data_IF_530340041777
#
_entry.id   IF_530340041777
#
_cell.length_a   1.000
_cell.length_b   1.000
_cell.length_c   1.000
_cell.angle_alpha   90.00
_cell.angle_beta   90.00
_cell.angle_gamma   90.00
#
_symmetry.space_group_name_H-M   'P 1'
#
loop_
_entity.id
_entity.type
_entity.pdbx_description
1 polymer ?
#
# COMPACT_ATOMS: atom_id res chain seq x y z
N UNK A 1 -21.91 -4.94 -16.88
CA UNK A 1 -21.19 -4.20 -15.97
C UNK A 1 -21.81 -4.93 -14.31
N UNK A 2 -20.86 -4.84 -13.51
CA UNK A 2 -20.99 -6.03 -12.67
C UNK A 2 -20.89 -4.45 -10.95
N UNK A 3 -22.31 -4.93 -10.35
CA UNK A 3 -21.37 -4.48 -8.99
C UNK A 3 -20.22 -4.98 -8.29
N UNK A 4 -19.65 -4.87 -7.98
CA UNK A 4 -18.19 -5.30 -7.21
C UNK A 4 -17.95 -4.49 -6.05
N UNK A 5 -17.88 -4.74 -5.00
CA UNK A 5 -17.44 -4.47 -3.68
C UNK A 5 -16.07 -4.54 -3.69
N UNK A 6 -15.60 -2.84 -3.45
CA UNK A 6 -14.47 -2.52 -3.72
C UNK A 6 -13.48 -1.52 -1.62
N UNK A 7 -12.88 -1.78 -1.35
CA UNK A 7 -12.70 -1.13 -0.13
C UNK A 7 -11.11 0.07 -0.37
N UNK A 8 -11.68 1.23 -0.02
CA UNK A 8 -10.61 2.29 -0.69
C UNK A 8 -9.98 2.48 0.83
N UNK A 9 -8.44 2.79 0.28
CA UNK A 9 -7.77 3.01 1.90
C UNK A 9 -6.85 4.08 1.35
N UNK A 10 -6.92 5.55 1.55
CA UNK A 10 -6.20 6.97 1.14
C UNK A 10 -5.30 6.83 2.39
N UNK A 11 -4.29 7.56 1.28
CA UNK A 11 -2.89 8.03 1.96
C UNK A 11 -2.19 8.90 1.54
N UNK A 12 -1.82 9.98 2.23
CA UNK A 12 -1.29 11.43 1.87
C UNK A 12 0.00 10.94 1.15
N UNK A 13 0.26 11.57 0.12
CA UNK A 13 1.85 12.23 -0.85
C UNK A 13 2.38 12.88 0.07
N UNK A 14 3.28 12.36 0.81
CA UNK A 14 4.17 13.48 1.21
C UNK A 14 5.59 13.71 0.41
N UNK A 15 6.18 13.08 -0.17
CA UNK A 15 6.93 13.68 -1.37
C UNK A 15 7.02 13.14 -2.62
N UNK A 16 6.97 13.42 -3.90
CA UNK A 16 7.32 12.64 -4.73
C UNK A 16 8.16 13.69 -5.67
N UNK A 17 9.20 13.37 -6.27
CA UNK A 17 9.95 14.43 -7.60
C UNK A 17 11.41 13.66 -7.00
N UNK A 18 12.26 14.96 -7.39
CA UNK A 18 13.54 14.82 -7.03
C UNK A 18 13.96 16.31 -6.41
N UNK A 19 14.87 15.89 -5.12
CA UNK A 19 14.94 16.96 -4.47
C UNK A 19 16.64 17.07 -4.11
N UNK A 20 16.89 18.35 -3.33
CA UNK A 20 17.81 18.94 -3.09
C UNK A 20 18.60 17.97 -1.66
N UNK A 21 19.68 17.87 -1.08
CA UNK A 21 19.80 16.80 0.15
C UNK A 21 19.30 18.30 1.34
N UNK A 22 18.78 17.98 2.08
CA UNK A 22 17.85 18.97 2.99
C UNK A 22 16.69 19.15 2.67
N UNK A 23 16.68 19.56 1.35
CA UNK A 23 14.79 19.89 0.89
C UNK A 23 13.41 19.50 1.41
N UNK A 24 13.17 19.85 1.62
CA UNK A 24 11.49 19.19 1.93
C UNK A 24 10.12 18.99 0.29
N UNK A 25 10.79 20.10 -0.26
CA UNK A 25 10.21 20.40 -1.87
C UNK A 25 11.03 19.77 -2.61
N UNK A 26 10.25 19.54 -3.92
CA UNK A 26 10.62 18.68 -4.69
C UNK A 26 11.59 20.35 -5.65
N UNK A 27 12.58 19.62 -6.41
CA UNK A 27 13.71 20.38 -6.70
C UNK A 27 12.86 20.72 -8.50
N UNK A 28 12.87 19.23 -8.46
CA UNK A 28 12.20 18.98 -9.93
C UNK A 28 11.16 17.89 -9.97
N UNK A 29 10.34 17.77 -10.81
CA UNK A 29 9.07 16.61 -10.91
C UNK A 29 8.14 17.08 -9.73
N UNK A 30 7.12 16.62 -9.75
CA UNK A 30 5.83 16.40 -8.86
C UNK A 30 4.90 15.06 -8.80
N UNK A 31 4.12 15.06 -8.56
CA UNK A 31 3.05 13.93 -9.12
C UNK A 31 2.63 13.88 -10.31
N UNK A 32 2.02 14.86 -10.89
CA UNK A 32 1.47 15.29 -11.86
C UNK A 32 2.35 14.52 -12.69
N UNK A 33 3.74 15.87 -12.83
CA UNK A 33 4.81 15.19 -13.70
C UNK A 33 5.10 14.01 -14.10
N UNK A 34 5.61 13.42 -12.59
CA UNK A 34 5.99 12.04 -12.69
C UNK A 34 5.39 10.61 -13.01
N UNK A 35 3.75 11.14 -12.88
CA UNK A 35 2.87 10.35 -13.71
C UNK A 35 2.81 10.43 -14.93
N UNK A 36 2.56 11.32 -15.32
CA UNK A 36 2.59 11.75 -17.16
C UNK A 36 3.52 11.25 -17.51
N UNK A 37 4.62 11.83 -16.79
CA UNK A 37 6.70 10.51 -17.67
C UNK A 37 6.33 9.43 -17.60
N UNK A 38 5.33 8.54 -16.13
CA UNK A 38 5.03 7.01 -16.35
C UNK A 38 4.49 6.57 -17.30
N UNK A 39 3.31 7.33 -17.41
CA UNK A 39 2.53 7.21 -18.31
C UNK A 39 2.85 6.98 -20.23
N UNK A 40 3.52 8.16 -20.20
CA UNK A 40 4.45 8.25 -21.49
C UNK A 40 5.70 6.98 -21.70
N UNK A 41 6.25 6.85 -20.73
CA UNK A 41 7.80 6.06 -20.58
C UNK A 41 7.13 4.81 -21.22
N UNK A 42 5.68 4.16 -20.51
CA UNK A 42 5.18 2.93 -20.59
C UNK A 42 4.67 2.94 -21.80
N UNK A 43 4.62 3.94 -22.53
CA UNK A 43 3.78 3.64 -23.49
C UNK A 43 4.58 2.85 -25.06
N UNK A 44 3.83 1.86 -25.72
CA UNK A 44 3.79 0.63 -26.56
C UNK A 44 4.79 -0.49 -25.62
N UNK A 45 5.51 -0.41 -24.83
CA UNK A 45 6.27 -1.71 -23.95
C UNK A 45 5.65 -2.89 -23.65
N UNK A 46 6.04 -3.75 -23.73
CA UNK A 46 5.44 -5.04 -22.73
C UNK A 46 5.76 -5.10 -21.59
N UNK A 47 4.79 -5.94 -20.78
CA UNK A 47 4.63 -5.97 -19.27
C UNK A 47 6.08 -5.87 -18.78
N UNK A 48 6.70 -7.49 -19.38
CA UNK A 48 8.58 -7.37 -18.52
C UNK A 48 8.95 -5.87 -18.83
N UNK A 49 9.13 -5.34 -19.88
CA UNK A 49 10.14 -4.40 -19.82
C UNK A 49 9.63 -2.94 -19.08
N UNK A 50 9.08 -3.33 -18.36
CA UNK A 50 8.34 -2.12 -17.06
C UNK A 50 8.96 -2.25 -16.10
N UNK A 51 9.60 -3.25 -15.43
CA UNK A 51 10.47 -3.89 -13.97
C UNK A 51 10.68 -2.55 -13.74
N UNK A 52 10.76 -1.63 -12.56
CA UNK A 52 11.96 -0.54 -12.22
C UNK A 52 12.98 -0.85 -11.37
N UNK A 53 12.58 -2.18 -11.02
CA UNK A 53 13.89 -2.57 -10.24
C UNK A 53 13.73 -4.46 -10.09
N UNK A 54 15.54 -4.58 -10.18
CA UNK A 54 15.57 -5.71 -9.62
C UNK A 54 15.50 -6.25 -8.47
N UNK A 55 15.30 -7.46 -8.21
CA UNK A 55 15.05 -8.57 -6.74
C UNK A 55 16.77 -9.02 -6.83
N UNK A 56 17.84 -8.55 -5.89
CA UNK A 56 18.97 -9.56 -5.97
C UNK A 56 18.33 -11.42 -5.91
N UNK A 57 19.51 -12.13 -6.39
CA UNK A 57 19.06 -13.88 -6.32
C UNK A 57 19.23 -14.07 -4.80
N UNK A 58 18.35 -14.71 -4.34
CA UNK A 58 17.94 -15.26 -2.76
C UNK A 58 16.81 -13.95 -2.07
N UNK A 59 16.53 -13.67 -2.55
CA UNK A 59 15.28 -12.54 -1.90
C UNK A 59 14.19 -12.92 -1.95
N UNK A 60 12.75 -13.17 -1.04
CA UNK A 60 11.80 -13.77 -1.18
C UNK A 60 10.71 -12.60 -1.68
N UNK A 61 11.25 -11.39 -2.01
CA UNK A 61 10.55 -10.02 -2.57
C UNK A 61 10.49 -10.37 -3.96
N UNK A 62 9.71 -10.80 -4.81
CA UNK A 62 9.25 -10.30 -6.40
C UNK A 62 9.50 -9.10 -7.04
N UNK A 63 9.59 -8.94 -7.90
CA UNK A 63 9.12 -7.41 -8.77
C UNK A 63 7.41 -7.13 -9.06
N UNK A 64 6.90 -5.88 -9.33
CA UNK A 64 6.01 -5.30 -10.04
C UNK A 64 6.43 -4.92 -11.39
N UNK A 65 5.44 -5.16 -11.87
CA UNK A 65 5.21 -4.69 -13.13
C UNK A 65 4.02 -3.78 -13.65
N UNK A 66 4.12 -2.67 -14.77
CA UNK A 66 3.23 -1.55 -15.06
C UNK A 66 1.75 -2.63 -15.76
N UNK A 67 0.85 -3.18 -15.46
CA UNK A 67 -0.50 -4.01 -16.28
C UNK A 67 -0.35 -2.60 -16.99
N UNK A 68 -1.20 -1.24 -16.27
CA UNK A 68 -1.58 -0.65 -17.15
C UNK A 68 -1.37 1.29 -16.15
N UNK A 69 -1.78 2.05 -16.84
CA UNK A 69 -1.90 3.47 -16.44
C UNK A 69 -2.79 4.01 -17.11
N UNK A 70 -3.99 4.84 -16.47
CA UNK A 70 -5.13 5.58 -17.07
C UNK A 70 -4.74 6.91 -16.65
N UNK A 71 -5.33 8.25 -17.05
CA UNK A 71 -5.63 9.11 -16.69
C UNK A 71 -6.90 9.77 -17.14
N UNK A 72 -7.34 10.42 -16.47
CA UNK A 72 -8.98 10.60 -16.51
C UNK A 72 -9.36 12.10 -16.32
N UNK A 73 -9.25 13.59 -16.73
CA UNK A 73 -8.65 14.26 -16.10
C UNK A 73 -7.53 14.55 -15.37
N UNK A 74 -7.44 15.25 -14.39
CA UNK A 74 -6.00 15.23 -13.48
C UNK A 74 -5.85 14.20 -12.85
N UNK A 75 -6.62 13.19 -12.67
CA UNK A 75 -6.73 11.69 -11.63
C UNK A 75 -6.24 10.92 -12.60
N UNK A 76 -5.24 9.56 -11.84
CA UNK A 76 -4.81 9.30 -12.62
C UNK A 76 -5.26 7.37 -11.96
N UNK A 77 -5.25 6.52 -12.85
CA UNK A 77 -5.28 5.05 -12.06
C UNK A 77 -3.70 3.88 -12.25
N UNK A 78 -3.51 3.62 -11.27
CA UNK A 78 -2.22 2.97 -11.83
C UNK A 78 -2.70 1.17 -11.05
N UNK A 79 -2.32 0.48 -12.63
CA UNK A 79 -2.59 -0.82 -12.28
C UNK A 79 -1.15 -1.81 -12.43
N UNK A 80 -1.14 -2.57 -11.10
CA UNK A 80 0.95 -3.26 -10.80
C UNK A 80 -0.01 -4.46 -10.87
N UNK A 81 1.09 -5.44 -11.63
CA UNK A 81 1.09 -6.68 -11.05
C UNK A 81 2.26 -7.01 -10.40
N UNK A 82 1.44 -7.29 -9.26
CA UNK A 82 2.79 -8.43 -7.81
C UNK A 82 3.44 -9.64 -8.57
N UNK A 83 4.37 -9.87 -8.79
CA UNK A 83 4.77 -11.47 -9.12
C UNK A 83 4.69 -11.86 -7.85
N UNK A 84 4.67 -13.07 -7.85
CA UNK A 84 4.38 -14.27 -6.62
C UNK A 84 5.20 -15.22 -7.17
N UNK A 85 5.80 -16.45 -5.76
CA UNK A 85 6.70 -17.81 -6.93
C UNK A 85 5.74 -18.47 -7.41
N UNK A 86 6.63 -19.15 -8.23
CA UNK A 86 5.51 -20.02 -9.31
C UNK A 86 5.35 -20.95 -8.10
N UNK A 87 3.90 -21.45 -7.68
CA UNK A 87 3.48 -22.66 -7.00
C UNK A 87 2.98 -23.54 -8.32
N UNK A 88 2.61 -24.98 -7.34
CA UNK A 88 2.14 -25.91 -8.32
C UNK A 88 0.32 -25.35 -8.39
N UNK A 89 -0.18 -25.31 -9.32
CA UNK A 89 -1.58 -24.88 -8.93
C UNK A 89 -2.37 -23.37 -9.81
N UNK A 90 -3.09 -22.98 -10.38
CA UNK A 90 -3.90 -22.61 -11.03
C UNK A 90 -3.60 -20.87 -9.81
N UNK A 91 -2.49 -20.30 -10.68
CA UNK A 91 -1.98 -18.47 -10.09
C UNK A 91 -2.54 -18.28 -11.37
N UNK A 92 -3.13 -16.93 -11.34
CA UNK A 92 -3.40 -15.81 -12.47
C UNK A 92 -1.97 -15.85 -12.83
N UNK A 93 -1.71 -15.64 -14.66
CA UNK A 93 -0.64 -15.42 -14.78
C UNK A 93 -0.59 -14.40 -16.14
N UNK A 94 0.79 -13.26 -16.58
CA UNK A 94 0.47 -12.32 -17.37
C UNK A 94 1.49 -13.08 -18.43
N UNK A 95 1.15 -12.75 -19.60
CA UNK A 95 2.07 -13.19 -21.10
C UNK A 95 3.33 -11.90 -20.35
N UNK A 96 4.65 -11.95 -20.58
CA UNK A 96 5.51 -10.98 -20.56
C UNK A 96 5.80 -9.63 -21.54
N UNK A 97 4.90 -10.44 -22.73
CA UNK A 97 5.46 -9.69 -24.15
C UNK A 97 3.86 -8.78 -24.55
N UNK A 98 3.03 -8.83 -23.63
CA UNK A 98 1.60 -7.91 -23.80
C UNK A 98 1.72 -6.57 -23.31
N UNK A 99 1.14 -5.92 -24.39
CA UNK A 99 1.38 -4.47 -24.42
C UNK A 99 0.88 -3.91 -22.96
N UNK A 100 1.40 -3.05 -22.34
CA UNK A 100 0.78 -2.04 -21.11
C UNK A 100 -0.49 -1.61 -21.59
N UNK A 101 -1.61 -1.90 -20.67
CA UNK A 101 -3.39 -1.55 -20.87
C UNK A 101 -3.54 -2.57 -22.35
N UNK A 102 -2.95 -3.36 -22.15
CA UNK A 102 -4.16 -4.68 -23.03
C UNK A 102 -3.77 -5.94 -22.90
N UNK A 103 -2.92 -6.19 -21.25
CA UNK A 103 -2.43 -7.27 -21.40
C UNK A 103 -3.27 -8.36 -21.01
N UNK A 104 -2.93 -10.05 -21.34
CA UNK A 104 -3.79 -11.12 -21.32
C UNK A 104 -3.69 -11.62 -20.06
N UNK A 105 -4.88 -11.73 -19.14
CA UNK A 105 -4.35 -12.53 -18.25
C UNK A 105 -4.53 -14.14 -18.00
N UNK A 106 -3.98 -15.14 -18.22
CA UNK A 106 -4.29 -16.81 -18.04
C UNK A 106 -4.25 -17.19 -17.01
N UNK A 107 -5.60 -17.97 -16.94
CA UNK A 107 -6.43 -18.60 -15.15
C UNK A 107 -5.75 -20.36 -15.34
N UNK A 108 -5.18 -21.05 -17.02
CA UNK A 108 -5.63 -22.09 -16.86
C UNK A 108 -3.52 -22.29 -16.56
N UNK A 109 -3.57 -23.19 -15.34
CA UNK A 109 -1.90 -23.16 -14.51
C UNK A 109 -0.93 -22.85 -15.65
N UNK A 110 0.07 -22.80 -14.32
CA UNK A 110 1.68 -21.56 -15.05
C UNK A 110 1.89 -22.31 -16.00
N UNK A 111 1.77 -21.35 -17.14
CA UNK A 111 2.19 -21.80 -18.73
C UNK A 111 3.59 -21.56 -19.07
N UNK A 112 4.29 -22.30 -19.56
CA UNK A 112 6.07 -21.74 -19.54
C UNK A 112 6.16 -21.01 -20.13
N UNK A 113 6.94 -19.67 -19.58
CA UNK A 113 7.02 -18.00 -19.40
C UNK A 113 5.69 -17.04 -19.58
N UNK A 114 5.19 -17.48 -18.68
CA UNK A 114 3.93 -16.13 -18.08
C UNK A 114 4.53 -15.97 -16.95
N UNK A 115 4.16 -14.67 -16.50
CA UNK A 115 4.35 -14.42 -14.74
C UNK A 115 3.51 -14.29 -14.14
N UNK A 116 3.54 -15.31 -13.14
CA UNK A 116 2.52 -15.90 -12.27
C UNK A 116 2.69 -13.92 -11.14
N UNK A 117 1.33 -14.09 -10.70
CA UNK A 117 0.50 -12.87 -9.92
C UNK A 117 -0.76 -12.43 -9.56
N UNK A 118 -0.74 -11.32 -8.88
CA UNK A 118 -2.30 -10.48 -8.34
C UNK A 118 -2.14 -9.34 -8.71
N UNK A 119 -3.16 -8.26 -9.69
CA UNK A 119 -3.45 -7.42 -9.61
C UNK A 119 -3.78 -5.84 -8.31
N UNK A 120 -3.15 -5.14 -8.52
CA UNK A 120 -3.57 -4.13 -7.59
C UNK A 120 -3.38 -2.92 -8.25
N UNK A 121 -4.46 -1.89 -7.61
CA UNK A 121 -5.16 -1.18 -8.04
C UNK A 121 -4.62 0.50 -7.24
N UNK A 122 -4.12 1.77 -7.73
CA UNK A 122 -3.97 2.96 -7.19
C UNK A 122 -4.19 4.26 -7.76
N UNK A 123 -5.68 4.52 -7.02
CA UNK A 123 -6.32 6.31 -7.89
C UNK A 123 -5.93 7.23 -6.75
N UNK A 124 -5.01 7.85 -7.76
CA UNK A 124 -4.01 8.76 -7.19
C UNK A 124 -5.23 10.13 -7.92
N UNK A 125 -5.09 10.90 -6.89
CA UNK A 125 -6.02 12.61 -7.40
C UNK A 125 -4.88 13.14 -6.69
N UNK A 126 -3.51 14.10 -7.88
CA UNK A 126 -3.18 15.00 -7.25
C UNK A 126 -3.58 16.27 -6.83
N UNK A 127 -4.89 16.95 -7.17
CA UNK A 127 -5.57 17.96 -6.04
C UNK A 127 -5.60 17.91 -5.09
N UNK A 128 -5.53 16.97 -4.39
CA UNK A 128 -5.96 16.52 -2.83
C UNK A 128 -4.48 16.02 -2.59
N UNK A 129 -3.35 16.09 -2.99
CA UNK A 129 -2.14 15.54 -3.08
C UNK A 129 -2.28 14.33 -2.00
N UNK A 130 -3.50 12.94 -2.03
CA UNK A 130 -3.18 11.78 -2.00
C UNK A 130 -3.74 10.84 -2.82
N UNK A 131 -3.47 9.62 -2.79
CA UNK A 131 -4.12 8.29 -3.51
C UNK A 131 -4.60 7.37 -3.17
N UNK A 132 -5.51 6.67 -3.33
CA UNK A 132 -5.97 5.49 -2.41
C UNK A 132 -5.94 3.69 -3.25
N UNK A 133 -5.62 3.23 -2.40
CA UNK A 133 -5.65 1.92 -2.24
C UNK A 133 -6.69 1.05 -2.97
N UNK A 134 -7.32 0.66 -4.15
CA UNK A 134 -8.47 -0.01 -3.75
C UNK A 134 -8.57 -1.81 -4.26
N UNK A 135 -9.11 -1.71 -2.96
CA UNK A 135 -9.02 -3.53 -2.67
C UNK A 135 -10.48 -3.87 -3.08
N UNK A 136 -10.22 -5.60 -4.15
CA UNK A 136 -11.49 -5.81 -4.21
C UNK A 136 -11.13 -7.14 -3.36
N UNK A 137 -12.39 -8.06 -3.60
CA UNK A 137 -12.27 -9.51 -2.11
C UNK A 137 -11.05 -9.70 -1.31
N UNK A 138 -10.43 -9.95 -1.87
CA UNK A 138 -9.01 -10.70 -1.18
C UNK A 138 -7.62 -10.14 -1.38
N UNK A 139 -7.17 -9.08 -1.96
CA UNK A 139 -6.14 -8.49 -2.27
C UNK A 139 -4.97 -7.89 -1.48
N UNK A 140 -4.09 -8.03 -1.02
CA UNK A 140 -2.88 -7.12 -0.55
C UNK A 140 -3.54 -5.65 -0.94
N UNK A 141 -2.98 -4.88 -0.23
CA UNK A 141 -3.10 -3.48 -0.49
C UNK A 141 -2.23 -2.77 -1.84
N UNK A 142 -0.42 -4.03 -2.07
CA UNK A 142 0.34 -3.53 -2.77
C UNK A 142 0.93 -2.26 -2.11
N UNK A 143 0.59 -1.26 -1.30
CA UNK A 143 1.32 -0.08 -1.09
C UNK A 143 2.25 -0.15 -0.81
N UNK A 144 3.24 -0.87 -0.75
CA UNK A 144 4.78 -0.41 -0.49
C UNK A 144 5.56 -0.77 -1.64
N UNK A 145 4.67 -2.17 -2.15
CA UNK A 145 5.40 -2.14 -3.75
C UNK A 145 4.65 -1.02 -4.79
N UNK A 146 3.85 -0.64 -4.47
CA UNK A 146 3.41 0.59 -5.13
C UNK A 146 4.78 1.48 -4.78
N UNK A 147 5.03 2.10 -3.98
CA UNK A 147 5.49 3.43 -3.45
C UNK A 147 6.64 2.82 -3.59
N UNK A 148 7.56 1.52 -3.75
CA UNK A 148 8.99 1.08 -4.27
C UNK A 148 9.09 1.64 -5.79
N UNK A 149 7.85 0.62 -6.75
CA UNK A 149 7.76 0.85 -7.94
C UNK A 149 7.86 2.14 -8.64
N UNK A 150 7.26 3.45 -7.90
CA UNK A 150 7.53 4.97 -8.57
C UNK A 150 8.22 5.46 -7.75
N UNK A 151 9.19 5.52 -6.45
CA UNK A 151 10.66 5.68 -6.50
C UNK A 151 11.79 5.05 -7.07
N UNK A 152 11.04 3.62 -7.39
CA UNK A 152 12.38 3.14 -8.64
C UNK A 152 12.11 3.94 -10.05
N UNK A 153 11.13 4.22 -10.44
CA UNK A 153 10.99 4.60 -11.54
C UNK A 153 11.48 5.94 -11.98
N UNK A 154 11.10 7.00 -10.54
CA UNK A 154 12.38 8.26 -10.65
C UNK A 154 13.82 7.88 -10.91
N UNK A 155 14.58 7.36 -10.65
CA UNK A 155 15.55 7.00 -10.92
C UNK A 155 15.63 5.46 -10.93
N UNK A 156 16.06 4.94 -11.79
CA UNK A 156 16.92 5.66 -13.69
C UNK A 156 15.55 5.94 -14.90
N UNK A 157 14.58 6.01 -14.86
CA UNK A 157 13.97 5.57 -15.75
C UNK A 157 12.78 7.21 -15.91
N UNK A 158 12.77 7.90 -15.56
CA UNK A 158 12.24 9.59 -15.11
C UNK A 158 12.95 10.47 -16.73
N UNK A 159 12.40 11.24 -17.08
CA UNK A 159 12.67 11.78 -18.27
C UNK A 159 13.86 12.68 -17.43
N UNK A 160 14.04 12.92 -16.28
CA UNK A 160 14.99 13.91 -15.50
C UNK A 160 16.05 13.11 -15.78
N UNK A 161 17.06 11.66 -15.92
CA UNK A 161 18.12 11.35 -15.29
C UNK A 161 18.36 11.70 -17.02
N UNK A 162 20.09 12.46 -16.66
CA UNK A 162 20.79 12.51 -17.76
C UNK A 162 21.73 11.63 -17.76
N UNK A 163 21.80 10.58 -18.99
CA UNK A 163 22.92 9.43 -18.98
C UNK A 163 23.73 10.11 -19.85
N UNK A 164 24.77 9.21 -19.77
CA UNK A 164 25.98 9.61 -21.00
C UNK A 164 26.67 8.22 -21.06
N UNK A 165 26.88 8.46 -22.79
CA UNK A 165 27.09 6.60 -23.00
C UNK A 165 28.82 6.82 -23.11
N UNK A 166 29.31 5.53 -22.22
CA UNK A 166 30.36 5.15 -22.13
C UNK A 166 31.09 4.99 -23.61
N UNK A 167 32.62 4.82 -24.16
CA UNK A 167 33.15 4.02 -25.20
C UNK A 167 32.76 2.56 -24.87
N UNK A 168 32.41 2.04 -23.79
CA UNK A 168 32.20 1.17 -23.78
C UNK A 168 30.99 0.52 -24.24
N UNK A 169 30.10 1.36 -24.15
CA UNK A 169 28.41 1.09 -24.68
C UNK A 169 27.55 1.10 -23.60
N UNK A 170 28.40 1.57 -22.31
CA UNK A 170 27.45 1.18 -20.87
C UNK A 170 27.42 2.41 -20.66
N UNK A 171 26.06 3.27 -20.26
CA UNK A 171 25.39 4.33 -19.71
C UNK A 171 25.86 4.31 -18.29
N UNK A 172 26.34 6.23 -17.84
CA UNK A 172 26.41 6.82 -16.62
C UNK A 172 25.63 7.62 -16.38
N UNK A 173 24.75 7.47 -15.44
CA UNK A 173 24.44 8.78 -14.70
C UNK A 173 25.13 9.63 -14.51
N UNK A 174 24.58 10.97 -14.88
CA UNK A 174 25.20 12.18 -14.69
C UNK A 174 24.66 13.25 -13.84
N UNK A 175 23.24 12.49 -13.51
CA UNK A 175 22.55 13.36 -12.60
C UNK A 175 20.92 13.81 -12.70
N UNK A 176 20.96 15.17 -12.77
CA UNK A 176 19.62 14.84 -13.40
C UNK A 176 19.09 16.75 -13.72
N UNK A 177 18.15 16.80 -14.36
CA UNK A 177 17.72 18.19 -15.06
C UNK A 177 16.90 18.30 -15.76
N UNK A 178 16.14 19.25 -15.65
CA UNK A 178 14.64 20.14 -16.28
C UNK A 178 14.76 19.81 -17.33
N UNK A 179 15.50 19.95 -18.23
CA UNK A 179 15.53 19.44 -19.88
C UNK A 179 16.78 18.86 -20.04
N UNK A 180 17.33 18.30 -21.47
CA UNK A 180 18.64 18.00 -21.31
C UNK A 180 19.46 18.18 -22.00
N UNK A 181 19.10 19.50 -21.91
CA UNK A 181 20.07 20.70 -21.97
C UNK A 181 21.21 21.47 -21.17
N UNK A 182 20.14 21.67 -19.70
CA UNK A 182 20.37 22.14 -18.97
C UNK A 182 21.80 21.34 -18.56
N UNK A 183 22.38 22.39 -17.35
CA UNK A 183 23.21 21.60 -16.61
C UNK A 183 22.65 20.79 -15.22
N UNK A 184 23.21 19.70 -15.18
CA UNK A 184 23.44 18.66 -14.41
C UNK A 184 23.04 18.89 -12.87
N UNK A 185 22.36 18.21 -12.01
CA UNK A 185 22.33 18.85 -10.69
C UNK A 185 22.14 17.13 -9.76
N UNK A 186 23.26 17.40 -8.87
CA UNK A 186 22.89 16.35 -7.83
C UNK A 186 21.99 16.47 -6.83
N UNK A 187 20.76 15.85 -7.34
CA UNK A 187 19.64 15.61 -6.85
C UNK A 187 19.33 14.04 -6.38
N UNK A 188 18.75 14.12 -5.33
CA UNK A 188 17.99 12.79 -5.41
C UNK A 188 16.29 12.59 -5.15
N UNK A 189 16.10 10.93 -5.69
CA UNK A 189 14.59 10.82 -5.82
C UNK A 189 14.10 9.85 -4.64
N UNK A 190 12.54 11.00 -4.21
CA UNK A 190 11.48 10.41 -3.20
C UNK A 190 10.45 9.96 -3.87
N UNK A 191 9.66 9.31 -3.21
CA UNK A 191 8.52 9.08 -3.41
C UNK A 191 8.32 8.33 -2.12
N UNK A 192 7.68 9.14 -1.40
CA UNK A 192 6.80 8.31 0.38
C UNK A 192 5.31 9.13 0.40
N UNK A 193 4.90 7.78 1.24
CA UNK A 193 3.29 8.11 1.47
C UNK A 193 3.05 7.53 3.08
N UNK A 194 2.17 7.76 3.65
CA UNK A 194 1.66 7.71 4.99
C UNK A 194 -0.35 7.52 5.00
N UNK A 195 -0.80 7.12 5.94
CA UNK A 195 -1.61 6.73 5.80
C UNK A 195 -2.76 8.01 6.05
N UNK A 196 -4.11 8.42 5.25
CA UNK A 196 -4.48 9.59 5.39
C UNK A 196 -5.26 9.42 6.89
N UNK A 197 -4.97 10.12 7.78
CA UNK A 197 -5.76 9.92 9.14
C UNK A 197 -6.73 11.49 9.09
N UNK A 198 -7.89 10.81 9.72
CA UNK A 198 -9.61 11.71 9.90
C UNK A 198 -8.94 12.41 11.01
N UNK A 199 -9.12 13.53 11.17
CA UNK A 199 -8.82 14.71 12.89
C UNK A 199 -9.99 13.64 13.71
N UNK A 200 -9.79 13.33 15.06
CA UNK A 200 -10.89 13.05 15.79
C UNK A 200 -10.33 11.48 17.09
N UNK A 201 -10.53 10.90 16.29
CA UNK A 201 -9.93 9.26 17.51
C UNK A 201 -8.72 9.47 17.87
N UNK A 202 -7.48 9.33 16.93
CA UNK A 202 -6.10 9.79 17.53
C UNK A 202 -6.12 11.04 18.38
N UNK A 203 -6.48 12.31 18.12
CA UNK A 203 -6.31 13.15 18.95
C UNK A 203 -7.17 13.16 20.13
N UNK A 204 -8.05 12.95 20.40
CA UNK A 204 -9.11 12.47 21.23
C UNK A 204 -8.03 11.64 22.24
N UNK A 205 -7.32 10.28 21.85
CA UNK A 205 -6.61 9.64 22.56
C UNK A 205 -5.40 10.03 22.95
N UNK A 206 -4.65 11.28 22.63
CA UNK A 206 -3.47 12.15 22.28
C UNK A 206 -3.57 12.91 23.54
N UNK A 207 -4.71 13.47 23.34
CA UNK A 207 -4.97 14.81 24.48
C UNK A 207 -5.50 14.21 25.65
N UNK A 208 -6.28 13.02 25.77
CA UNK A 208 -6.78 12.70 27.00
C UNK A 208 -5.56 11.81 27.82
N UNK A 209 -4.60 11.41 26.81
CA UNK A 209 -3.39 10.23 27.38
C UNK A 209 -3.84 9.91 28.96
N UNK A 210 -3.40 11.19 29.92
CA UNK A 210 -3.51 10.40 31.36
C UNK A 210 -4.80 9.94 31.94
N UNK A 211 -5.89 10.04 31.01
CA UNK A 211 -6.86 9.58 31.15
C UNK A 211 -7.08 8.06 30.70
N UNK A 212 -6.57 7.63 30.01
CA UNK A 212 -6.35 6.61 29.31
C UNK A 212 -6.49 5.36 30.46
N UNK A 213 -7.07 4.85 30.72
CA UNK A 213 -7.89 3.47 31.97
C UNK A 213 -7.05 1.98 31.00
N UNK A 214 -7.57 1.88 30.06
CA UNK A 214 -7.46 0.41 29.52
C UNK A 214 -7.11 0.78 27.53
N UNK A 215 -5.99 -0.03 27.73
CA UNK A 215 -6.05 -0.06 26.09
C UNK A 215 -6.37 -1.61 26.15
N UNK A 216 -7.13 -1.69 24.82
CA UNK A 216 -7.78 -2.74 24.06
C UNK A 216 -6.90 -3.15 23.01
N UNK A 217 -6.65 -4.61 22.63
CA UNK A 217 -5.97 -4.84 21.46
C UNK A 217 -6.77 -6.26 21.04
N UNK A 218 -7.47 -5.66 19.94
CA UNK A 218 -7.93 -7.24 18.90
C UNK A 218 -6.46 -7.50 17.99
N UNK A 219 -6.54 -8.91 18.04
CA UNK A 219 -5.68 -9.48 17.12
C UNK A 219 -5.53 -11.06 16.72
N UNK A 220 -5.73 -11.47 15.56
CA UNK A 220 -5.75 -12.89 15.41
C UNK A 220 -4.14 -13.48 15.44
N UNK A 221 -4.35 -14.34 15.98
CA UNK A 221 -3.09 -15.15 16.73
C UNK A 221 -2.98 -16.53 15.50
N UNK A 222 -2.01 -16.82 14.38
CA UNK A 222 -1.80 -17.76 13.95
C UNK A 222 -1.03 -18.97 14.73
N UNK A 223 -1.86 -20.48 14.69
CA UNK A 223 -1.39 -21.11 15.72
C UNK A 223 -0.77 -21.87 15.52
N UNK A 224 0.13 -21.63 13.82
CA UNK A 224 1.63 -22.24 13.27
C UNK A 224 2.73 -21.59 13.25
N UNK A 225 2.75 -20.19 14.05
CA UNK A 225 4.44 -20.04 14.52
C UNK A 225 4.81 -19.99 15.74
N UNK A 226 5.50 -20.54 16.42
CA UNK A 226 6.33 -20.89 17.72
C UNK A 226 5.97 -19.46 18.70
N UNK A 227 6.25 -18.12 17.31
CA UNK A 227 6.29 -17.14 18.55
C UNK A 227 5.08 -16.98 19.21
N UNK A 228 3.53 -17.01 18.48
CA UNK A 228 2.73 -16.43 18.79
C UNK A 228 2.04 -17.38 19.73
N UNK A 229 2.38 -18.83 19.65
CA UNK A 229 2.34 -19.52 21.03
C UNK A 229 2.65 -19.45 21.98
N UNK A 230 4.16 -18.52 21.32
CA UNK A 230 4.49 -18.73 23.41
C UNK A 230 3.63 -17.47 23.71
N UNK A 231 3.15 -16.11 22.80
CA UNK A 231 2.76 -15.00 23.64
C UNK A 231 1.27 -15.35 23.93
N UNK A 232 1.00 -16.19 23.30
CA UNK A 232 -0.63 -16.57 23.91
C UNK A 232 0.00 -17.33 25.37
N UNK A 233 0.57 -18.50 25.43
CA UNK A 233 1.08 -19.23 26.45
C UNK A 233 1.29 -18.33 27.81
N UNK A 234 2.30 -17.23 27.36
CA UNK A 234 2.45 -16.23 28.33
C UNK A 234 1.10 -15.33 28.62
N UNK A 235 0.44 -14.83 27.51
CA UNK A 235 -0.96 -14.68 27.72
C UNK A 235 -1.72 -15.42 29.16
N UNK A 236 -1.86 -16.54 29.00
CA UNK A 236 -2.77 -17.66 29.47
C UNK A 236 -1.93 -17.83 30.75
N UNK A 237 -0.71 -17.51 31.23
CA UNK A 237 0.22 -17.73 32.69
C UNK A 237 0.03 -16.52 33.06
N UNK A 238 -0.42 -15.72 32.83
CA UNK A 238 -0.43 -14.21 33.30
C UNK A 238 -2.10 -14.36 33.86
N UNK A 239 -2.81 -14.97 33.04
CA UNK A 239 -4.05 -14.90 33.46
C UNK A 239 -4.67 -16.01 34.32
N UNK A 240 -3.70 -16.57 34.51
CA UNK A 240 -4.09 -18.14 35.08
C UNK A 240 -4.40 -17.71 36.77
N UNK A 241 -3.29 -16.69 37.00
CA UNK A 241 -3.80 -16.45 38.65
C UNK A 241 -5.04 -16.15 38.90
N UNK A 242 -5.72 -16.88 38.46
CA UNK A 242 -7.65 -16.76 38.28
C UNK A 242 -8.64 -17.25 38.23
N UNK A 243 -8.26 -18.26 36.74
CA UNK A 243 -8.76 -18.37 36.69
C UNK A 243 -8.54 -19.72 35.80
N UNK A 244 -8.89 -20.83 36.20
CA UNK A 244 -8.88 -22.64 36.16
C UNK A 244 -9.77 -22.37 34.57
N UNK A 245 -8.76 -22.50 33.24
CA UNK A 245 -8.98 -23.15 31.70
C UNK A 245 -8.73 -24.08 31.74
N UNK A 246 -9.13 -25.30 31.71
CA UNK A 246 -8.70 -26.52 31.04
C UNK A 246 -8.60 -26.78 29.83
N UNK A 247 -7.54 -27.47 28.73
CA UNK A 247 -7.57 -28.42 27.70
C UNK A 247 -6.76 -27.24 26.52
N UNK A 248 -6.15 -27.93 25.77
CA UNK A 248 -5.85 -28.41 24.44
C UNK A 248 -6.24 -26.96 23.34
N UNK A 249 -5.40 -25.78 23.00
CA UNK A 249 -4.80 -25.09 22.01
C UNK A 249 -5.71 -25.44 20.35
N UNK A 250 -6.32 -25.07 19.85
CA UNK A 250 -6.95 -25.09 18.49
C UNK A 250 -5.54 -25.26 17.89
N UNK A 251 -6.11 -26.27 16.51
CA UNK A 251 -4.97 -26.02 15.70
C UNK A 251 -5.17 -25.23 14.62
N UNK A 252 -6.06 -24.10 14.74
CA UNK A 252 -6.31 -23.16 13.80
C UNK A 252 -6.36 -21.78 14.39
N UNK A 253 -6.01 -20.84 13.80
CA UNK A 253 -6.04 -19.77 14.22
C UNK A 253 -7.02 -18.86 15.43
N UNK A 254 -6.40 -18.09 16.29
CA UNK A 254 -7.65 -17.55 16.84
C UNK A 254 -7.67 -16.27 17.50
N UNK A 255 -8.84 -15.57 17.13
CA UNK A 255 -9.10 -14.01 17.53
C UNK A 255 -9.03 -14.05 19.16
N UNK A 256 -8.25 -13.06 19.43
CA UNK A 256 -7.68 -12.66 21.17
C UNK A 256 -7.72 -11.12 21.17
N UNK A 257 -8.78 -10.82 21.85
CA UNK A 257 -8.86 -9.83 22.52
C UNK A 257 -8.73 -9.61 24.29
N UNK A 258 -8.20 -8.54 24.47
CA UNK A 258 -7.26 -8.18 25.50
C UNK A 258 -7.03 -7.00 26.29
N UNK A 259 -7.55 -6.77 27.26
CA UNK A 259 -7.60 -5.84 27.74
C UNK A 259 -6.27 -5.44 28.81
N UNK A 260 -5.74 -4.61 28.85
CA UNK A 260 -4.13 -4.06 30.12
C UNK A 260 -4.56 -2.82 30.72
N UNK A 261 -4.53 -3.00 31.39
CA UNK A 261 -4.76 -1.42 32.56
C UNK A 261 -2.82 -0.97 31.91
N UNK A 262 -2.74 0.51 31.82
CA UNK A 262 -1.40 0.36 31.82
C UNK A 262 -1.34 2.08 32.20
N UNK A 263 -0.30 2.80 32.43
CA UNK A 263 0.06 3.71 32.60
C UNK A 263 1.13 4.07 31.23
N UNK A 264 0.88 4.47 30.40
CA UNK A 264 1.27 5.25 29.25
C UNK A 264 1.94 6.76 29.35
N UNK A 265 2.83 6.71 29.56
CA UNK A 265 3.60 8.54 28.87
C UNK A 265 2.99 8.60 27.51
N UNK A 266 2.81 10.60 27.35
CA UNK A 266 2.77 10.88 25.85
C UNK A 266 3.71 10.24 24.86
N UNK A 267 4.69 9.99 25.34
CA UNK A 267 5.84 9.49 24.47
C UNK A 267 5.94 8.31 24.18
N UNK A 268 5.14 7.77 24.91
CA UNK A 268 5.17 6.59 24.45
C UNK A 268 3.47 5.61 23.27
N UNK A 269 2.51 6.35 24.01
CA UNK A 269 1.62 6.46 23.19
C UNK A 269 1.43 6.79 21.92
N UNK A 270 2.49 8.24 21.43
CA UNK A 270 2.81 8.60 20.27
C UNK A 270 3.82 7.53 19.63
N UNK A 271 4.75 6.96 20.32
CA UNK A 271 5.41 5.70 19.86
C UNK A 271 4.63 4.69 19.53
N UNK A 272 3.88 3.83 20.27
CA UNK A 272 2.38 3.04 19.86
C UNK A 272 1.66 3.17 18.81
N UNK A 273 1.58 4.13 18.94
CA UNK A 273 0.57 4.51 17.60
C UNK A 273 1.27 4.58 16.00
N UNK A 274 2.66 5.17 16.01
CA UNK A 274 3.52 5.27 15.07
C UNK A 274 4.05 3.90 14.46
N UNK A 275 4.32 2.76 15.41
CA UNK A 275 4.48 1.47 15.73
C UNK A 275 3.23 0.85 14.83
N UNK A 276 2.51 1.31 15.42
CA UNK A 276 1.38 -0.07 15.10
C UNK A 276 1.21 0.63 13.67
N UNK A 277 1.07 1.92 13.19
CA UNK A 277 1.16 2.51 11.48
C UNK A 277 2.17 2.05 10.65
N UNK A 278 3.21 1.70 11.29
CA UNK A 278 4.29 1.56 9.87
C UNK A 278 3.88 -0.33 9.83
N UNK A 279 3.13 -1.02 10.99
CA UNK A 279 2.46 -2.47 10.97
C UNK A 279 1.70 -2.93 10.06
N UNK A 280 0.62 -2.01 10.01
CA UNK A 280 -0.56 -1.98 9.47
C UNK A 280 -0.83 -1.27 8.20
N UNK A 281 0.21 -1.14 7.41
CA UNK A 281 0.25 -0.06 5.83
C UNK A 281 -0.38 -1.64 5.13
N UNK A 282 -0.02 -2.79 5.70
CA UNK A 282 -0.70 -3.95 4.80
C UNK A 282 -1.70 -4.12 5.12
N UNK A 283 -3.19 -4.91 4.59
CA UNK A 283 -4.48 -5.01 5.13
C UNK A 283 -4.94 -5.54 5.93
N UNK A 284 -4.21 -5.88 7.04
CA UNK A 284 -4.32 -6.53 8.50
C UNK A 284 -4.96 -5.81 9.69
N UNK A 285 -5.25 -4.32 9.10
CA UNK A 285 -5.87 -3.65 10.24
C UNK A 285 -7.32 -4.09 10.79
N UNK A 286 -8.18 -4.95 9.76
CA UNK A 286 -9.33 -5.68 10.03
C UNK A 286 -8.74 -6.85 11.30
N UNK A 287 -7.96 -7.01 11.62
CA UNK A 287 -7.25 -8.17 12.31
C UNK A 287 -6.13 -8.26 13.50
N UNK A 288 -5.65 -6.69 13.47
CA UNK A 288 -4.84 -5.97 14.36
C UNK A 288 -4.87 -4.88 14.69
N UNK A 289 -5.30 -4.21 15.70
CA UNK A 289 -6.38 -3.24 16.22
C UNK A 289 -5.98 -3.15 17.61
N UNK A 290 -5.57 -1.79 18.04
CA UNK A 290 -5.38 -0.87 19.14
C UNK A 290 -7.05 0.04 19.70
N UNK A 291 -7.18 -0.29 20.97
CA UNK A 291 -8.42 0.69 20.96
C UNK A 291 -8.18 1.01 22.71
N UNK A 292 -8.98 2.46 23.36
CA UNK A 292 -8.46 2.63 24.31
C UNK A 292 -9.79 3.03 24.86
N UNK A 293 -9.85 2.68 26.17
CA UNK A 293 -10.74 3.50 26.62
C UNK A 293 -10.16 4.57 27.90
N UNK A 294 -10.98 5.57 27.75
CA UNK A 294 -10.59 6.93 28.50
C UNK A 294 -11.58 6.67 30.15
N UNK A 295 -11.26 7.08 31.05
CA UNK A 295 -11.94 7.02 32.02
C UNK A 295 -12.89 8.47 32.42
N UNK A 296 -14.13 8.03 32.77
CA UNK A 296 -15.70 9.36 32.71
C UNK A 296 -16.03 9.12 31.16
N UNK A 297 -16.06 8.14 30.51
CA UNK A 297 -16.17 8.09 29.13
C UNK A 297 -17.46 6.29 29.14
N UNK A 298 -18.83 6.74 28.38
CA UNK A 298 -19.35 5.87 28.89
C UNK A 298 -19.13 4.94 27.89
N UNK A 299 -18.52 3.96 27.88
CA UNK A 299 -17.54 2.34 27.89
C UNK A 299 -17.26 2.38 26.20
N UNK A 300 -16.94 3.62 25.77
CA UNK A 300 -16.49 3.65 24.62
C UNK A 300 -15.10 3.53 24.26
N UNK A 301 -15.14 3.14 23.31
CA UNK A 301 -13.64 2.40 22.93
C UNK A 301 -13.09 3.11 21.51
N UNK A 302 -12.26 4.19 21.76
CA UNK A 302 -11.28 4.98 20.29
C UNK A 302 -10.59 3.97 19.72
N UNK A 303 -10.48 3.12 18.60
CA UNK A 303 -9.60 2.57 18.11
C UNK A 303 -8.85 3.34 16.72
N UNK A 304 -7.72 3.13 16.62
CA UNK A 304 -6.58 3.86 16.01
C UNK A 304 -7.02 3.15 14.86
N UNK A 305 -7.68 2.38 13.87
CA UNK A 305 -8.77 1.99 12.96
C UNK A 305 -9.77 3.13 12.58
N UNK A 306 -10.33 3.32 13.29
CA UNK A 306 -11.10 4.30 13.45
C UNK A 306 -10.79 5.98 12.74
N UNK A 307 -9.34 6.15 12.97
CA UNK A 307 -9.07 7.32 12.63
C UNK A 307 -8.69 7.28 11.28
N UNK A 308 -8.14 5.79 10.50
CA UNK A 308 -7.98 5.93 8.98
C UNK A 308 -9.02 6.44 8.37
N UNK A 309 -9.01 6.69 6.99
CA UNK A 309 -9.43 7.17 5.91
C UNK A 309 -9.59 5.90 4.82
N UNK A 310 -10.29 4.95 5.62
CA UNK A 310 -10.99 3.69 5.03
C UNK A 310 -12.56 3.39 4.89
N UNK A 311 -12.92 2.70 3.70
CA UNK A 311 -14.28 2.74 3.27
C UNK A 311 -14.59 1.76 2.46
N UNK A 312 -15.87 0.71 2.49
CA UNK A 312 -16.40 -0.09 1.48
C UNK A 312 -16.94 0.99 0.48
N UNK A 313 -17.08 0.55 -0.76
CA UNK A 313 -17.75 1.30 -1.62
C UNK A 313 -18.07 0.29 -2.85
N UNK A 314 -19.49 -0.07 -3.18
CA UNK A 314 -20.35 -0.47 -4.72
C UNK A 314 -19.90 -0.04 -5.69
N UNK A 315 -18.87 -0.57 -6.55
CA UNK A 315 -18.48 -0.20 -8.05
C UNK A 315 -19.07 -0.55 -8.99
N UNK A 316 -19.87 -0.10 -10.15
CA UNK A 316 -19.78 -0.62 -11.07
C UNK A 316 -18.85 -1.04 -12.42
N UNK A 317 -18.09 -1.97 -11.69
CA UNK A 317 -17.24 -2.20 -13.20
C UNK A 317 -16.83 -3.49 -14.06
N UNK A 318 -16.38 -3.77 -14.89
CA UNK A 318 -16.24 -4.67 -15.58
C UNK A 318 -14.91 -5.62 -15.33
N UNK A 319 -15.08 -6.80 -15.08
CA UNK A 319 -14.15 -7.54 -15.69
C UNK A 319 -13.55 -8.09 -16.69
N UNK A 320 -11.98 -7.95 -17.18
CA UNK A 320 -11.33 -8.45 -18.31
C UNK A 320 -11.38 -9.87 -17.92
N UNK A 321 -11.24 -10.37 -16.65
CA UNK A 321 -11.42 -11.81 -16.32
C UNK A 321 -11.32 -12.20 -15.02
N UNK A 322 -10.95 -13.91 -14.09
CA UNK A 322 -11.75 -13.37 -12.68
C UNK A 322 -10.29 -12.22 -11.85
N UNK A 323 -9.62 -12.50 -12.21
CA UNK A 323 -8.45 -11.60 -11.48
C UNK A 323 -8.08 -10.17 -11.69
N UNK A 324 -8.53 -9.89 -13.17
CA UNK A 324 -8.23 -8.09 -13.63
C UNK A 324 -9.55 -7.62 -13.77
N UNK A 325 -9.52 -6.18 -12.84
CA UNK A 325 -10.66 -5.33 -13.37
C UNK A 325 -10.36 -4.29 -14.15
N UNK A 326 -11.00 -4.29 -15.42
CA UNK A 326 -10.99 -3.58 -16.52
C UNK A 326 -10.90 -1.92 -16.13
N UNK A 327 -9.42 -1.21 -16.03
CA UNK A 327 -8.53 -0.47 -15.98
C UNK A 327 -9.75 1.02 -16.47
N UNK A 328 -9.96 1.09 -17.72
CA UNK A 328 -11.39 2.22 -18.38
C UNK A 328 -12.36 2.02 -17.40
N UNK A 329 -13.31 0.94 -17.42
CA UNK A 329 -14.39 1.01 -16.35
C UNK A 329 -14.09 1.55 -14.75
N UNK A 330 -12.77 1.08 -14.37
CA UNK A 330 -12.81 1.63 -12.75
C UNK A 330 -12.50 2.85 -12.58
N UNK A 331 -11.69 3.76 -13.73
CA UNK A 331 -11.07 4.78 -13.68
C UNK A 331 -12.18 5.82 -13.73
N UNK A 332 -12.97 5.55 -14.76
CA UNK A 332 -14.33 6.28 -15.10
C UNK A 332 -15.42 6.59 -14.06
N UNK A 333 -15.55 5.11 -13.16
CA UNK A 333 -16.43 5.01 -12.15
C UNK A 333 -16.16 5.53 -11.04
N UNK A 334 -14.98 5.15 -10.51
CA UNK A 334 -14.23 6.50 -9.55
C UNK A 334 -14.08 7.65 -9.44
N UNK A 335 -13.77 8.34 -10.61
CA UNK A 335 -14.57 9.41 -11.04
C UNK A 335 -15.51 9.86 -10.82
N UNK A 336 -16.17 9.19 -11.32
CA UNK A 336 -17.91 9.31 -11.59
C UNK A 336 -18.20 9.76 -9.72
N UNK A 337 -17.99 8.55 -9.16
CA UNK A 337 -18.30 8.69 -7.19
C UNK A 337 -17.27 9.35 -6.73
N UNK A 338 -16.48 10.27 -7.17
CA UNK A 338 -15.22 10.96 -6.35
C UNK A 338 -15.75 11.68 -5.28
N UNK A 339 -17.09 12.56 -5.90
CA UNK A 339 -17.47 13.55 -4.67
C UNK A 339 -18.09 13.07 -2.90
N UNK A 340 -18.56 11.34 -3.74
CA UNK A 340 -19.05 11.04 -2.40
C UNK A 340 -18.28 10.10 -2.14
N UNK A 341 -16.66 9.36 -2.26
CA UNK A 341 -15.46 8.55 -1.80
C UNK A 341 -14.81 9.23 -1.11
N UNK A 342 -14.82 10.91 -1.83
CA UNK A 342 -13.85 11.88 -1.53
C UNK A 342 -14.27 12.63 0.06
N UNK A 343 -15.48 12.22 0.63
CA UNK A 343 -15.52 12.55 1.79
C UNK A 343 -15.15 12.10 2.64
N UNK A 344 -14.64 10.94 2.54
CA UNK A 344 -13.69 10.19 3.63
C UNK A 344 -12.70 10.93 4.00
N UNK A 345 -12.11 11.64 3.07
CA UNK A 345 -10.72 12.63 3.23
C UNK A 345 -11.24 13.86 4.23
N UNK A 346 -12.45 14.78 4.15
CA UNK A 346 -12.93 15.99 4.40
C UNK A 346 -13.50 16.13 5.46
#
# INVERSE_FOLDING_TARGET
>A
MALEKATLTFYKVDSCGLYKWGDHTPFLGDTVDILDDLLSWSSGKGVAQTATYQVPKGNDLLPSLLLDIKKAGNNYLLTLWNQTPTQQGSVPSVDPNSSVGSASVTMNGTKKGTIPGFATYFWFIPSERVFACVQFDHSTTGHKVMEKYVKSFIDPFSKHVVFNLKADGTFESKGYAGHLSDKHLNLHPKFSSSLFRKPGNTDHILDNHAMIEQVVRKTNLEMKNTADKQLLQRMMDAFRRGINISSKLPASGINVNYQMPIDLTRQELEALIKDWEKSNSNSKVQWDDYGFKIKGEMNKIYWLSGSIARDGFDLDVSRQNAEVIDSNSLIQELNKKSQYILRLIK
#
